data_IF_067637584158
#
_entry.id   IF_067637584158
#
_cell.length_a   1.000
_cell.length_b   1.000
_cell.length_c   1.000
_cell.angle_alpha   90.00
_cell.angle_beta   90.00
_cell.angle_gamma   90.00
#
_symmetry.space_group_name_H-M   'P 1'
#
loop_
_entity.id
_entity.type
_entity.pdbx_description
1 polymer ?
#
# COMPACT_ATOMS: atom_id res chain seq x y z
N UNK A 1 0.64 -0.04 4.04
CA UNK A 1 0.27 0.34 2.27
C UNK A 1 -0.08 2.08 2.44
N UNK A 2 1.44 2.19 1.64
CA UNK A 2 1.81 3.65 1.59
C UNK A 2 1.63 4.00 -0.08
N UNK A 3 0.72 4.88 0.01
CA UNK A 3 0.84 5.37 -1.63
C UNK A 3 1.83 6.02 -2.04
N UNK A 4 2.51 5.30 -3.26
CA UNK A 4 3.76 6.12 -4.28
C UNK A 4 4.14 7.48 -4.40
N UNK A 5 2.99 8.38 -4.54
CA UNK A 5 2.60 9.77 -5.17
C UNK A 5 2.76 10.47 -3.50
N UNK A 6 1.52 10.05 -2.77
CA UNK A 6 1.36 11.43 -1.52
C UNK A 6 2.15 10.62 -0.46
N UNK A 7 2.43 9.73 -0.42
CA UNK A 7 3.53 8.58 0.59
C UNK A 7 2.66 8.32 2.03
N UNK A 8 1.38 8.68 1.50
CA UNK A 8 0.82 8.81 3.31
C UNK A 8 0.09 6.88 3.48
N UNK A 9 0.09 7.07 4.31
CA UNK A 9 -0.52 5.27 4.88
C UNK A 9 -1.98 5.53 4.52
N UNK A 10 -2.87 4.61 3.90
CA UNK A 10 -3.79 4.53 3.98
C UNK A 10 -4.74 3.55 4.44
N UNK A 11 -3.64 2.40 3.99
CA UNK A 11 -4.09 0.88 4.89
C UNK A 11 -2.96 0.17 6.08
N UNK A 12 -4.25 0.13 6.74
CA UNK A 12 -3.60 -0.54 7.50
C UNK A 12 -3.81 -2.07 7.46
N UNK A 13 -3.34 -3.06 6.84
CA UNK A 13 -2.77 -4.60 6.53
C UNK A 13 -2.32 -5.14 7.40
N UNK A 14 -2.83 -6.39 7.98
CA UNK A 14 -2.14 -7.59 9.07
C UNK A 14 -1.06 -8.41 7.48
N UNK A 15 -0.49 -8.78 7.84
CA UNK A 15 -0.13 -9.50 6.96
C UNK A 15 0.92 -10.94 7.08
N UNK A 16 0.98 -11.91 7.08
CA UNK A 16 1.35 -13.05 7.66
C UNK A 16 2.54 -12.89 7.25
N UNK A 17 3.83 -12.93 8.32
CA UNK A 17 5.12 -12.40 7.55
C UNK A 17 5.85 -14.04 7.16
N UNK A 18 4.88 -15.27 7.46
CA UNK A 18 5.57 -16.16 7.26
C UNK A 18 5.46 -17.04 5.90
N UNK A 19 4.13 -17.02 5.16
CA UNK A 19 4.14 -17.42 4.20
C UNK A 19 4.22 -16.26 3.08
N UNK A 20 4.02 -15.23 3.42
CA UNK A 20 4.77 -14.28 2.31
C UNK A 20 5.61 -13.23 2.75
N UNK A 21 7.13 -13.14 1.90
CA UNK A 21 7.82 -12.79 2.23
C UNK A 21 7.98 -11.51 1.07
N UNK A 22 7.16 -11.71 -0.04
CA UNK A 22 7.68 -10.35 -0.40
C UNK A 22 6.40 -9.38 -0.72
N UNK A 23 7.19 -8.07 -1.13
CA UNK A 23 6.53 -7.08 -0.68
C UNK A 23 5.50 -6.57 -1.57
N UNK A 24 4.17 -6.51 -0.52
CA UNK A 24 3.07 -6.40 -1.79
C UNK A 24 2.99 -5.56 -1.97
N UNK A 25 2.63 -5.00 -3.43
CA UNK A 25 2.21 -4.09 -4.11
C UNK A 25 0.81 -4.34 -4.59
N UNK A 26 0.03 -3.44 -4.28
CA UNK A 26 -1.56 -3.21 -4.76
C UNK A 26 -1.90 -1.82 -5.54
N UNK A 27 -2.65 -2.09 -6.84
CA UNK A 27 -3.40 -0.46 -6.96
C UNK A 27 -4.41 -0.61 -6.58
N UNK A 28 -4.21 0.47 -5.23
CA UNK A 28 -5.41 1.22 -4.76
C UNK A 28 -5.64 2.69 -5.00
N UNK A 29 -7.49 2.79 -4.66
CA UNK A 29 -7.51 3.97 -5.30
C UNK A 29 -6.94 5.60 -3.83
N UNK A 30 -6.26 6.81 -4.30
CA UNK A 30 -6.08 7.59 -3.38
C UNK A 30 -6.73 8.31 -3.35
N UNK A 31 -7.51 8.75 -2.37
CA UNK A 31 -8.37 10.28 -2.08
C UNK A 31 -7.58 11.39 -2.39
N UNK A 32 -6.41 11.46 -2.04
CA UNK A 32 -5.39 12.59 -2.41
C UNK A 32 -4.97 12.66 -3.85
N UNK A 33 -5.19 12.00 -4.27
CA UNK A 33 -4.58 11.83 -5.59
C UNK A 33 -5.24 11.98 -6.80
N UNK A 34 -6.78 11.78 -6.16
CA UNK A 34 -8.19 11.14 -6.89
C UNK A 34 -8.11 9.96 -7.93
N UNK A 35 -6.80 9.46 -7.85
CA UNK A 35 -6.55 8.02 -8.55
C UNK A 35 -6.18 6.97 -8.45
N UNK A 36 -6.22 6.01 -9.22
CA UNK A 36 -5.56 4.56 -8.70
C UNK A 36 -4.18 4.87 -9.24
N UNK A 37 -3.65 4.02 -7.38
CA UNK A 37 -1.86 4.70 -7.88
C UNK A 37 -1.67 3.66 -6.91
N UNK A 38 -0.20 3.02 -7.08
CA UNK A 38 0.29 1.79 -6.04
C UNK A 38 0.89 2.06 -5.06
N UNK A 39 0.31 1.44 -3.97
CA UNK A 39 0.23 1.35 -3.26
C UNK A 39 1.52 0.44 -2.71
N UNK A 40 2.61 0.82 -2.18
CA UNK A 40 3.29 -0.61 -1.25
C UNK A 40 3.43 -0.49 0.59
N UNK A 41 3.64 -1.93 0.27
CA UNK A 41 3.67 -2.24 2.16
C UNK A 41 4.93 -1.50 2.95
N UNK A 42 4.38 -0.62 3.64
CA UNK A 42 5.26 0.04 4.61
C UNK A 42 5.66 -0.39 5.82
N UNK A 43 6.47 -1.05 6.58
CA UNK A 43 6.66 -1.95 7.68
C UNK A 43 5.57 -3.01 8.02
#
# INVERSE_FOLDING_TARGET
MACTECRRRNYTTVKNRQNDRERMELRKYCRWCRGHTLHRETR
#
